data_IF_815349226865
#
_entry.id   IF_815349226865
#
_cell.length_a   1.000
_cell.length_b   1.000
_cell.length_c   1.000
_cell.angle_alpha   90.00
_cell.angle_beta   90.00
_cell.angle_gamma   90.00
#
_symmetry.space_group_name_H-M   'P 1'
#
loop_
_entity.id
_entity.type
_entity.pdbx_description
1 polymer ?
#
# COMPACT_ATOMS: atom_id res chain seq x y z
N UNK A 1 0.15 15.02 -11.27
CA UNK A 1 0.74 14.14 -10.23
C UNK A 1 0.09 14.52 -9.25
N UNK A 2 0.11 13.29 -8.00
CA UNK A 2 -0.45 13.35 -6.83
C UNK A 2 0.17 12.94 -6.08
N UNK A 3 0.68 13.37 -4.88
CA UNK A 3 1.67 12.31 -3.78
C UNK A 3 0.57 12.82 -2.78
N UNK A 4 0.75 11.40 -1.82
CA UNK A 4 0.04 11.26 -0.64
C UNK A 4 1.45 10.74 0.17
N UNK A 5 1.24 10.62 1.61
CA UNK A 5 1.55 10.13 2.54
C UNK A 5 1.11 10.49 4.06
N UNK A 6 1.34 9.13 5.11
CA UNK A 6 0.41 8.51 6.05
C UNK A 6 1.89 8.21 7.24
N UNK A 7 1.75 8.25 8.18
CA UNK A 7 2.89 8.12 8.98
C UNK A 7 2.31 6.99 10.51
N UNK A 8 2.12 6.01 11.17
CA UNK A 8 1.78 5.76 12.45
C UNK A 8 2.95 4.83 13.33
N UNK A 9 3.14 5.26 14.73
CA UNK A 9 3.59 4.49 15.42
C UNK A 9 2.64 3.63 16.12
N UNK A 10 3.27 2.25 15.69
CA UNK A 10 2.95 0.88 16.13
C UNK A 10 3.61 0.58 17.47
N UNK A 11 3.00 0.07 18.30
CA UNK A 11 3.14 -1.05 19.51
C UNK A 11 3.37 -2.21 19.46
N UNK A 12 4.38 -2.57 18.02
CA UNK A 12 4.39 -4.14 18.22
C UNK A 12 6.19 -3.82 16.84
N UNK A 13 6.60 -4.82 17.36
CA UNK A 13 8.05 -5.06 16.56
C UNK A 13 7.98 -5.03 15.24
N UNK A 14 9.26 -4.87 15.05
CA UNK A 14 9.28 -4.46 13.02
C UNK A 14 9.11 -6.00 12.29
N UNK A 15 9.60 -6.93 13.30
CA UNK A 15 9.27 -8.44 12.62
C UNK A 15 8.22 -8.61 12.60
N UNK A 16 6.90 -8.45 13.52
CA UNK A 16 5.60 -8.83 13.42
C UNK A 16 4.55 -7.39 12.75
N UNK A 17 5.21 -6.57 12.71
CA UNK A 17 4.21 -5.65 11.67
C UNK A 17 4.79 -6.14 10.19
N UNK A 18 6.28 -6.38 9.89
CA UNK A 18 6.39 -7.13 8.83
C UNK A 18 5.75 -8.03 7.96
N UNK A 19 5.32 -8.82 8.96
CA UNK A 19 4.93 -10.09 8.88
C UNK A 19 3.13 -9.83 8.07
N UNK A 20 2.38 -9.10 9.35
CA UNK A 20 1.59 -8.64 8.90
C UNK A 20 1.46 -7.93 7.06
N UNK A 21 1.63 -7.15 7.08
CA UNK A 21 2.21 -5.96 6.07
C UNK A 21 2.11 -6.62 4.97
N UNK A 22 3.21 -7.99 4.88
CA UNK A 22 3.38 -8.47 3.63
C UNK A 22 2.55 -10.23 3.38
N UNK A 23 1.90 -10.56 4.53
CA UNK A 23 0.83 -11.46 4.44
C UNK A 23 -0.69 -10.96 3.53
N UNK A 24 -0.43 -11.24 2.16
CA UNK A 24 -1.50 -11.21 1.37
C UNK A 24 -2.80 -11.79 1.46
N UNK A 25 -2.50 -12.80 1.41
CA UNK A 25 -4.08 -13.25 1.93
C UNK A 25 -4.90 -12.74 2.96
N UNK A 26 -4.16 -12.13 3.63
CA UNK A 26 -5.00 -11.16 4.71
C UNK A 26 -4.87 -9.86 4.72
N UNK A 27 -4.81 -8.91 3.28
CA UNK A 27 -4.06 -7.98 2.93
C UNK A 27 -5.07 -7.45 3.01
N UNK A 28 -6.79 -7.69 2.69
CA UNK A 28 -7.78 -6.46 3.26
C UNK A 28 -8.30 -6.88 4.39
N UNK A 29 -7.69 -6.99 5.59
CA UNK A 29 -8.17 -6.76 6.88
C UNK A 29 -7.54 -5.59 7.73
N UNK A 30 -6.44 -5.08 6.57
CA UNK A 30 -5.51 -3.56 6.83
C UNK A 30 -5.88 -2.83 6.12
N UNK A 31 -5.68 -3.10 4.50
CA UNK A 31 -5.67 -2.47 3.15
C UNK A 31 -7.19 -2.11 3.11
N UNK A 32 -7.15 -0.92 3.51
CA UNK A 32 -8.62 0.56 3.05
C UNK A 32 -8.97 0.14 1.44
N UNK A 33 -8.01 0.00 0.05
CA UNK A 33 -8.90 0.24 -0.86
C UNK A 33 -8.21 -1.19 -1.44
N UNK A 34 -7.75 -2.36 -0.88
CA UNK A 34 -7.97 -3.65 -1.24
C UNK A 34 -9.16 -4.41 -1.29
N UNK A 35 -9.96 -4.76 -2.73
CA UNK A 35 -10.92 -5.66 -2.88
C UNK A 35 -10.45 -7.35 -3.06
N UNK A 36 -9.45 -7.64 -3.75
CA UNK A 36 -9.33 -8.98 -3.93
C UNK A 36 -8.29 -9.09 -4.79
N UNK A 37 -7.60 -10.31 -4.93
CA UNK A 37 -6.13 -10.30 -5.82
C UNK A 37 -6.68 -11.38 -6.78
N UNK A 38 -7.41 -11.13 -8.50
CA UNK A 38 -8.19 -11.65 -8.87
C UNK A 38 -7.45 -13.21 -9.65
N UNK A 39 -6.20 -13.46 -8.85
CA UNK A 39 -5.33 -14.54 -9.15
C UNK A 39 -4.12 -14.89 -8.57
N UNK A 40 -4.92 -14.72 -6.95
CA UNK A 40 -4.35 -15.06 -5.34
C UNK A 40 -3.02 -14.16 -5.61
N UNK A 41 -2.70 -13.60 -5.00
CA UNK A 41 -1.55 -12.55 -4.33
C UNK A 41 0.08 -12.95 -4.91
N UNK A 42 1.10 -12.33 -4.62
CA UNK A 42 2.24 -12.53 -5.14
C UNK A 42 2.90 -14.46 -4.68
N UNK A 43 3.16 -15.20 -5.25
CA UNK A 43 3.34 -16.74 -5.10
C UNK A 43 4.88 -16.54 -3.81
N UNK A 44 5.65 -15.30 -4.23
CA UNK A 44 6.82 -14.70 -3.38
C UNK A 44 6.86 -13.47 -3.67
N UNK A 45 7.17 -12.84 -2.43
CA UNK A 45 7.92 -11.36 -2.08
C UNK A 45 9.00 -11.47 -2.61
N UNK A 46 9.16 -10.61 -3.86
CA UNK A 46 10.73 -11.03 -4.26
C UNK A 46 10.90 -9.38 -5.48
N UNK A 47 11.49 -8.98 -5.59
CA UNK A 47 11.95 -8.02 -6.63
C UNK A 47 11.82 -8.66 -7.80
N UNK A 48 10.77 -7.80 -8.68
CA UNK A 48 10.65 -7.64 -10.17
C UNK A 48 9.27 -9.01 -9.89
N UNK A 49 8.91 -9.21 -9.14
CA UNK A 49 7.59 -10.04 -9.13
C UNK A 49 5.92 -9.22 -9.38
N UNK A 50 5.37 -9.73 -9.82
CA UNK A 50 4.30 -9.13 -10.44
C UNK A 50 2.77 -9.88 -9.97
N UNK A 51 1.86 -8.93 -9.47
CA UNK A 51 0.57 -9.72 -9.38
C UNK A 51 -0.24 -8.17 -9.65
N UNK A 52 -1.70 -8.82 -9.24
CA UNK A 52 -2.83 -8.24 -10.33
C UNK A 52 -3.90 -8.08 -8.35
N UNK A 53 -3.90 -6.74 -8.78
CA UNK A 53 -4.88 -6.53 -7.58
C UNK A 53 -6.57 -6.15 -7.79
N UNK A 54 -7.23 -5.75 -7.66
CA UNK A 54 -8.73 -5.23 -7.67
C UNK A 54 -8.35 -4.14 -6.79
N UNK A 55 -8.94 -3.05 -6.78
CA UNK A 55 -8.51 -1.80 -6.18
C UNK A 55 -10.38 -0.98 -5.70
N UNK A 56 -10.28 -0.52 -4.75
CA UNK A 56 -11.85 0.87 -4.98
C UNK A 56 -10.99 1.95 -4.01
N UNK A 57 -10.97 2.97 -4.88
CA UNK A 57 -10.74 4.56 -4.60
C UNK A 57 -11.69 5.38 -4.67
N UNK A 58 -12.05 6.42 -4.71
CA UNK A 58 -13.27 7.14 -4.43
C UNK A 58 -14.34 6.70 -4.98
N UNK A 59 -14.70 5.31 -4.14
CA UNK A 59 -15.91 4.45 -4.91
C UNK A 59 -15.97 4.10 -5.92
N UNK A 60 -14.83 4.23 -6.88
CA UNK A 60 -14.26 3.38 -7.94
C UNK A 60 -13.44 2.24 -8.08
N UNK A 61 -14.05 1.20 -8.92
CA UNK A 61 -13.77 -0.20 -8.62
C UNK A 61 -12.10 0.19 -9.75
N UNK A 62 -11.27 -0.48 -9.54
CA UNK A 62 -9.49 -0.71 -10.48
C UNK A 62 -9.03 -1.82 -10.31
N UNK A 63 -8.86 -2.13 -11.34
CA UNK A 63 -7.58 -3.87 -11.85
C UNK A 63 -6.37 -2.90 -11.81
N UNK A 64 -5.44 -3.18 -11.12
CA UNK A 64 -3.90 -2.52 -10.92
C UNK A 64 -2.79 -3.88 -11.25
N UNK A 65 -2.13 -3.98 -12.02
CA UNK A 65 -0.77 -5.14 -12.32
C UNK A 65 0.56 -3.99 -11.54
N UNK A 66 0.78 -4.56 -10.34
CA UNK A 66 2.15 -4.08 -9.59
C UNK A 66 3.08 -5.20 -9.44
N UNK A 67 4.31 -4.70 -9.95
CA UNK A 67 6.15 -5.25 -10.07
C UNK A 67 6.15 -4.75 -8.44
N UNK A 68 7.20 -5.12 -8.22
CA UNK A 68 7.89 -4.85 -6.98
C UNK A 68 8.90 -4.45 -7.06
N UNK A 69 9.21 -3.51 -7.18
CA UNK A 69 10.69 -2.39 -7.33
C UNK A 69 11.28 -2.22 -6.47
N UNK A 70 11.29 -2.63 -5.14
CA UNK A 70 12.44 -2.61 -3.95
C UNK A 70 12.05 -3.73 -2.69
N UNK A 71 12.89 -4.03 -2.14
CA UNK A 71 12.40 -5.11 -1.57
C UNK A 71 13.86 -5.09 -0.14
N UNK A 72 13.46 -4.71 0.62
CA UNK A 72 14.72 -5.10 1.55
C UNK A 72 13.76 -5.13 3.20
N UNK A 73 13.92 -6.83 3.78
CA UNK A 73 13.12 -7.14 4.54
C UNK A 73 13.01 -6.31 6.08
N UNK A 74 11.97 -6.50 6.71
CA UNK A 74 11.77 -5.24 8.03
C UNK A 74 11.93 -4.63 8.40
N UNK A 75 11.85 -3.80 6.25
CA UNK A 75 12.56 -2.33 6.20
C UNK A 75 12.05 -1.24 5.20
N UNK A 76 11.90 -1.60 3.77
CA UNK A 76 11.08 -1.17 2.88
C UNK A 76 10.44 -2.66 2.12
N UNK A 77 9.30 -2.07 1.84
CA UNK A 77 8.87 -2.15 -0.32
C UNK A 77 8.69 -1.78 -0.61
N UNK A 78 8.72 -1.56 -1.98
CA UNK A 78 7.56 -0.59 -2.90
C UNK A 78 7.91 -1.01 -4.12
N UNK A 79 5.88 -0.92 -4.62
CA UNK A 79 5.48 -1.78 -5.86
C UNK A 79 5.09 -0.49 -6.49
N UNK A 80 5.20 -0.60 -8.21
CA UNK A 80 4.92 0.09 -9.08
C UNK A 80 3.53 -0.30 -9.74
N UNK A 81 2.35 -0.07 -9.94
CA UNK A 81 1.43 -0.76 -10.56
C UNK A 81 0.54 0.25 -11.84
N UNK A 82 -0.25 -0.43 -12.32
CA UNK A 82 -0.66 0.03 -13.80
C UNK A 82 -2.04 0.16 -13.82
N UNK A 83 -2.75 1.12 -13.52
CA UNK A 83 -4.23 1.14 -13.86
C UNK A 83 -4.75 1.59 -15.06
N UNK A 84 -6.30 1.62 -14.81
CA UNK A 84 -6.62 1.82 -15.92
C UNK A 84 -6.57 3.23 -16.32
N UNK A 85 -6.61 3.75 -17.59
CA UNK A 85 -6.76 5.23 -18.09
C UNK A 85 -5.17 5.73 -18.18
N UNK A 86 -4.30 4.61 -18.27
CA UNK A 86 -2.86 5.22 -17.74
C UNK A 86 -2.08 5.69 -16.66
N UNK A 87 -3.12 5.28 -15.63
CA UNK A 87 -2.75 5.86 -14.30
C UNK A 87 -1.68 4.80 -14.03
N UNK A 88 -0.61 5.12 -13.23
CA UNK A 88 0.72 4.58 -12.64
C UNK A 88 0.54 5.02 -11.03
N UNK A 89 0.64 4.02 -10.27
CA UNK A 89 0.76 4.27 -8.71
C UNK A 89 1.77 3.93 -8.44
N UNK A 90 3.01 4.52 -7.30
CA UNK A 90 3.33 3.95 -6.62
C UNK A 90 3.56 3.82 -5.57
N UNK A 91 3.75 2.58 -4.46
CA UNK A 91 3.55 2.96 -3.27
C UNK A 91 4.57 2.41 -2.62
N UNK A 92 5.27 2.88 -1.67
CA UNK A 92 6.47 2.52 -0.64
C UNK A 92 6.09 2.39 0.92
N UNK A 93 6.39 1.39 1.19
CA UNK A 93 5.90 1.08 2.74
C UNK A 93 7.36 0.97 3.80
N UNK A 94 7.46 2.24 4.44
CA UNK A 94 8.95 1.62 4.83
C UNK A 94 8.68 1.70 6.61
N UNK A 95 9.52 1.10 7.23
CA UNK A 95 9.37 0.68 8.37
C UNK A 95 10.94 1.13 9.46
N UNK A 96 10.56 2.02 10.70
CA UNK A 96 11.77 2.08 11.23
C UNK A 96 11.38 1.82 12.31
N UNK A 97 12.45 0.48 13.04
CA UNK A 97 12.19 0.16 14.15
C UNK A 97 12.87 1.46 15.55
N UNK A 98 12.14 1.17 16.61
CA UNK A 98 12.07 2.00 17.69
C UNK A 98 11.94 0.74 19.09
N UNK A 99 12.80 -0.14 19.58
CA UNK A 99 12.58 -0.95 20.34
C UNK A 99 11.40 -1.76 19.85
N UNK A 100 10.92 -2.03 21.04
CA UNK A 100 9.66 -3.07 20.80
C UNK A 100 8.29 -2.29 19.72
N UNK A 101 8.41 -0.97 19.75
CA UNK A 101 7.34 -0.42 18.57
C UNK A 101 8.44 -0.18 16.81
N UNK A 102 7.58 0.22 16.87
CA UNK A 102 8.31 0.68 14.80
C UNK A 102 7.17 2.02 13.93
N UNK A 103 7.52 2.71 13.71
CA UNK A 103 7.24 3.78 12.62
C UNK A 103 6.78 2.91 11.68
N UNK A 104 5.81 3.35 10.85
CA UNK A 104 5.48 2.81 10.11
C UNK A 104 4.99 4.01 8.92
N UNK A 105 5.37 4.06 7.75
CA UNK A 105 5.25 5.31 6.72
C UNK A 105 4.63 5.09 5.35
N UNK A 106 3.74 5.44 5.07
CA UNK A 106 3.32 4.91 3.94
C UNK A 106 3.21 5.83 2.87
N UNK A 107 4.35 5.94 1.49
CA UNK A 107 4.30 6.92 0.96
C UNK A 107 3.44 6.78 -1.19
N UNK A 108 2.74 7.78 -1.34
CA UNK A 108 1.74 6.62 -2.53
C UNK A 108 2.16 8.33 -3.44
N UNK A 109 2.18 7.58 -4.97
CA UNK A 109 2.06 8.69 -5.61
C UNK A 109 1.15 8.23 -6.96
N UNK A 110 0.84 9.56 -7.98
CA UNK A 110 -0.83 8.87 -8.57
C UNK A 110 0.11 9.54 -9.61
N UNK A 111 0.27 9.47 -11.01
CA UNK A 111 0.34 9.63 -12.34
C UNK A 111 -0.36 9.33 -13.23
N UNK A 112 -0.38 10.59 -14.72
CA UNK A 112 -1.41 10.24 -15.80
C UNK A 112 -2.17 11.42 -15.69
N UNK A 113 -3.00 11.26 -17.21
CA UNK A 113 -3.82 12.54 -17.60
C UNK A 113 -5.06 12.39 -16.83
N UNK A 114 -5.52 11.79 -16.57
CA UNK A 114 -6.99 11.41 -15.30
C UNK A 114 -6.93 12.00 -14.27
N UNK A 115 -5.41 11.53 -13.51
CA UNK A 115 -5.17 12.12 -12.00
C UNK A 115 -5.03 13.60 -12.05
N UNK A 116 -4.33 14.16 -13.23
CA UNK A 116 -4.62 15.61 -13.31
C UNK A 116 -5.54 16.57 -13.33
N UNK A 117 -7.30 16.00 -13.58
CA UNK A 117 -8.19 16.52 -13.57
C UNK A 117 -9.01 16.02 -12.66
N UNK A 118 -8.21 15.76 -11.71
CA UNK A 118 -8.68 14.84 -9.85
C UNK A 118 -8.18 14.78 -8.73
N UNK A 119 -6.93 15.45 -9.01
CA UNK A 119 -5.55 15.67 -8.17
C UNK A 119 -5.93 16.01 -6.68
N UNK A 120 -6.68 16.96 -6.21
CA UNK A 120 -6.81 17.43 -5.01
C UNK A 120 -7.79 16.12 -4.16
N UNK A 121 -8.94 16.04 -5.00
CA UNK A 121 -10.22 14.97 -4.68
C UNK A 121 -9.02 13.58 -4.09
N UNK A 122 -8.48 13.52 -5.03
CA UNK A 122 -7.71 11.57 -5.47
C UNK A 122 -6.56 11.78 -3.68
N UNK A 123 -6.41 13.01 -3.80
CA UNK A 123 -4.92 12.85 -2.63
C UNK A 123 -5.83 13.14 -1.14
N UNK A 124 -7.12 13.80 -1.24
CA UNK A 124 -7.85 13.51 0.27
C UNK A 124 -8.36 12.45 0.39
N UNK A 125 -8.85 11.67 -0.67
CA UNK A 125 -9.17 10.04 -0.92
C UNK A 125 -8.24 9.42 -0.07
N UNK A 126 -7.04 9.31 -0.88
CA UNK A 126 -5.81 8.42 -0.06
C UNK A 126 -5.62 8.44 0.84
N UNK A 127 -5.15 9.94 1.04
CA UNK A 127 -4.59 10.07 2.56
C UNK A 127 -5.81 9.43 3.78
N UNK A 128 -6.87 9.34 3.38
CA UNK A 128 -7.53 9.04 4.33
C UNK A 128 -7.88 7.48 4.60
N UNK A 129 -7.66 6.97 2.78
CA UNK A 129 -7.18 5.39 3.43
C UNK A 129 -6.37 4.75 3.66
N UNK A 130 -4.97 5.89 3.22
CA UNK A 130 -3.89 5.09 4.15
C UNK A 130 -3.75 5.40 5.62
N UNK A 131 -4.35 6.48 5.61
CA UNK A 131 -4.43 6.50 7.45
C UNK A 131 -5.53 5.22 8.18
N UNK A 132 -6.70 5.12 7.53
CA UNK A 132 -7.10 4.05 7.88
C UNK A 132 -6.47 2.82 8.08
N UNK A 133 -6.16 2.94 6.75
CA UNK A 133 -5.08 1.38 6.49
C UNK A 133 -4.27 0.97 7.74
N UNK A 134 -3.41 2.13 8.09
CA UNK A 134 -2.40 2.29 9.09
C UNK A 134 -3.12 1.71 10.94
N UNK A 135 -4.50 2.16 10.39
CA UNK A 135 -5.33 2.20 12.03
C UNK A 135 -5.52 0.73 12.22
N UNK A 136 -6.23 0.67 11.26
CA UNK A 136 -6.15 -1.03 10.61
C UNK A 136 -5.57 -2.36 11.05
N UNK A 137 -4.13 -1.73 10.49
CA UNK A 137 -2.51 -2.57 10.85
C UNK A 137 -2.39 -2.48 12.36
N UNK A 138 -2.55 -1.81 12.62
CA UNK A 138 -2.14 -1.20 14.47
C UNK A 138 -2.98 -2.34 15.11
N UNK A 139 -4.45 -2.06 14.82
CA UNK A 139 -5.45 -3.07 15.38
C UNK A 139 -5.17 -4.62 15.12
N UNK A 140 -4.22 -4.73 14.26
CA UNK A 140 -3.94 -6.19 14.18
C UNK A 140 -2.69 -6.89 14.88
N UNK A 141 -1.75 -5.99 14.89
CA UNK A 141 -0.46 -6.41 15.48
C UNK A 141 -0.37 -5.53 17.24
N UNK A 142 -0.77 -5.00 17.30
CA UNK A 142 -0.83 -4.48 18.55
C UNK A 142 -1.23 -4.60 19.92
#
# INVERSE_FOLDING_TARGET
>A
MAEVSAEARIEAPAGKVWAQLTDFPSYGEWNATHTNFPNGGPAALEAGATFTENMKLMGFPAEVLWTVEELESERAFAIKGKGPMGVVVTTRYSLEADGDATTVRIDGEFTGAAVSLMAGKLKDSATAALTESLRKLSGLVA
#
